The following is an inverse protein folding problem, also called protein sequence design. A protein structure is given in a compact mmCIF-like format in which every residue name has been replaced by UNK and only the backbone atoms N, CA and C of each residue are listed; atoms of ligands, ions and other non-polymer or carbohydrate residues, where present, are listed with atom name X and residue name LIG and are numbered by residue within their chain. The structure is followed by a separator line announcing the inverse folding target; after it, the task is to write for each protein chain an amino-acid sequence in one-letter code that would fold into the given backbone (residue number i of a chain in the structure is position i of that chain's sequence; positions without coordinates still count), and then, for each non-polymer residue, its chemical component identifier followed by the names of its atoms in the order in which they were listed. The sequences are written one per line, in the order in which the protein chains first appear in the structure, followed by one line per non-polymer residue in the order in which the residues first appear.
data_IF_464651867553
#
_entry.id   IF_464651867553
#
_cell.length_a   1.000
_cell.length_b   1.000
_cell.length_c   1.000
_cell.angle_alpha   90.00
_cell.angle_beta   90.00
_cell.angle_gamma   90.00
#
_symmetry.space_group_name_H-M   'P 1'
#
loop_
_entity.id
_entity.type
_entity.pdbx_description
1 polymer ?
#
# COMPACT_ATOMS: atom_id res chain seq x y z
N UNK A 1 20.67 11.13 0.25
CA UNK A 1 19.87 10.98 -0.78
C UNK A 1 18.66 10.72 -1.10
N UNK A 2 18.54 11.76 -1.89
CA UNK A 2 17.32 12.00 -2.73
C UNK A 2 16.67 10.66 -2.99
N UNK A 3 14.91 10.47 -3.11
CA UNK A 3 14.73 9.27 -3.30
C UNK A 3 15.23 9.32 -5.02
N UNK A 4 15.33 7.95 -5.86
CA UNK A 4 15.54 7.98 -7.35
C UNK A 4 13.96 7.76 -7.46
N UNK A 5 12.94 7.50 -6.79
CA UNK A 5 11.35 7.00 -7.25
C UNK A 5 10.52 8.51 -7.95
N UNK A 6 10.14 8.08 -8.79
CA UNK A 6 8.79 8.17 -9.76
C UNK A 6 7.21 8.00 -9.05
N UNK A 7 6.54 8.81 -8.69
CA UNK A 7 5.15 8.01 -8.85
C UNK A 7 4.21 8.70 -9.63
N UNK A 8 3.35 7.61 -10.52
CA UNK A 8 2.58 7.96 -11.37
C UNK A 8 1.52 7.43 -11.58
N UNK A 9 0.26 7.96 -11.96
CA UNK A 9 -0.67 7.03 -12.29
C UNK A 9 -0.48 5.82 -12.74
N UNK A 10 -1.79 5.12 -12.09
CA UNK A 10 -1.80 3.44 -12.84
C UNK A 10 -1.77 3.62 -14.05
N UNK A 11 -1.17 2.47 -14.95
CA UNK A 11 -1.57 2.35 -16.32
C UNK A 11 -1.80 0.66 -16.46
N UNK A 12 -2.76 0.19 -17.16
CA UNK A 12 -3.10 -1.26 -17.07
C UNK A 12 -1.60 -2.09 -17.67
N UNK A 13 -0.88 -1.67 -18.19
CA UNK A 13 0.80 -2.11 -18.45
C UNK A 13 1.07 -2.66 -17.18
N UNK A 14 1.44 -1.58 -16.04
CA UNK A 14 1.61 -1.79 -14.77
C UNK A 14 1.06 -3.39 -13.96
N UNK A 15 0.35 -3.68 -14.28
CA UNK A 15 -0.41 -4.41 -13.44
C UNK A 15 0.23 -6.02 -13.24
N UNK A 16 0.41 -6.85 -14.65
CA UNK A 16 1.46 -7.92 -14.14
C UNK A 16 2.34 -7.99 -13.66
N UNK A 17 3.57 -6.50 -13.48
CA UNK A 17 4.39 -5.69 -12.49
C UNK A 17 3.63 -6.14 -10.72
N UNK A 18 2.73 -4.70 -10.36
CA UNK A 18 2.27 -5.11 -9.56
C UNK A 18 1.96 -6.48 -8.71
N UNK A 19 1.23 -6.97 -9.68
CA UNK A 19 1.06 -8.42 -9.26
C UNK A 19 2.27 -9.29 -8.53
N UNK A 20 2.89 -9.54 -9.12
CA UNK A 20 5.02 -9.92 -8.84
C UNK A 20 4.99 -9.59 -7.74
N UNK A 21 4.98 -8.08 -7.72
CA UNK A 21 5.75 -7.58 -6.54
C UNK A 21 5.01 -7.39 -5.48
N UNK A 22 3.51 -7.76 -5.50
CA UNK A 22 2.93 -8.30 -4.15
C UNK A 22 2.88 -9.26 -3.40
N UNK A 23 2.73 -10.53 -4.58
CA UNK A 23 3.27 -11.70 -3.99
C UNK A 23 4.08 -12.08 -3.50
N UNK A 24 5.32 -11.26 -4.32
CA UNK A 24 6.70 -11.26 -3.78
C UNK A 24 7.31 -11.10 -1.94
N UNK A 25 6.31 -9.72 -1.93
CA UNK A 25 6.68 -8.90 -0.87
C UNK A 25 6.09 -9.42 0.44
N UNK A 26 4.48 -10.22 0.40
CA UNK A 26 3.71 -10.91 0.69
C UNK A 26 4.05 -12.20 1.47
N UNK A 27 4.62 -12.59 0.07
CA UNK A 27 5.56 -14.15 0.52
C UNK A 27 6.57 -14.14 1.65
N UNK A 28 7.27 -12.81 1.43
CA UNK A 28 8.00 -12.58 2.31
C UNK A 28 8.25 -11.69 4.30
N UNK A 29 7.07 -11.60 4.28
CA UNK A 29 6.22 -11.15 5.28
C UNK A 29 5.14 -12.31 5.93
N UNK A 30 4.77 -13.51 5.25
CA UNK A 30 3.85 -14.04 5.70
C UNK A 30 4.12 -15.20 5.79
N UNK A 31 4.99 -15.85 5.33
CA UNK A 31 5.76 -16.53 3.96
C UNK A 31 5.00 -18.64 4.97
N UNK A 32 3.79 -18.74 5.59
CA UNK A 32 3.26 -19.61 5.74
C UNK A 32 1.53 -19.14 5.14
N UNK A 33 1.49 -18.39 4.18
CA UNK A 33 0.38 -18.15 3.13
C UNK A 33 1.01 -18.40 1.73
N UNK A 34 0.06 -18.74 0.98
CA UNK A 34 0.56 -19.40 -0.46
C UNK A 34 -0.12 -17.96 -1.19
N UNK A 35 0.67 -16.44 -1.30
CA UNK A 35 -0.13 -15.68 -2.00
C UNK A 35 0.01 -15.69 -4.00
N UNK A 36 0.95 -15.97 -4.14
CA UNK A 36 0.47 -16.92 -5.53
C UNK A 36 -0.64 -17.49 -6.14
N UNK A 37 -1.58 -18.19 -4.96
CA UNK A 37 -2.83 -18.60 -5.13
C UNK A 37 -3.78 -17.39 -5.10
N UNK A 38 -2.95 -16.13 -4.36
CA UNK A 38 -4.43 -15.02 -4.21
C UNK A 38 -3.64 -14.23 -5.29
N UNK A 39 -3.25 -14.75 -6.38
CA UNK A 39 -2.97 -13.18 -7.49
C UNK A 39 -4.18 -13.26 -7.98
N UNK A 40 -5.06 -14.12 -8.30
CA UNK A 40 -6.57 -14.08 -8.91
C UNK A 40 -7.33 -12.99 -8.15
N UNK A 41 -7.04 -13.11 -6.79
CA UNK A 41 -7.58 -11.86 -6.34
C UNK A 41 -7.52 -10.81 -6.37
N UNK A 42 -6.22 -10.42 -6.29
CA UNK A 42 -5.38 -9.31 -6.35
C UNK A 42 -5.64 -8.49 -7.48
N UNK A 43 -5.84 -9.25 -8.90
CA UNK A 43 -6.17 -8.66 -9.93
C UNK A 43 -7.55 -8.01 -9.49
N UNK A 44 -8.57 -9.01 -9.25
CA UNK A 44 -10.15 -8.55 -9.12
C UNK A 44 -10.89 -7.58 -8.24
N UNK A 45 -9.48 -7.76 -6.97
CA UNK A 45 -9.84 -6.77 -6.29
C UNK A 45 -9.54 -4.63 -6.61
N UNK A 46 -8.19 -5.01 -7.30
CA UNK A 46 -7.51 -3.62 -8.11
C UNK A 46 -8.55 -3.45 -9.00
N UNK A 47 -9.76 -4.14 -9.98
CA UNK A 47 -10.28 -3.73 -10.66
C UNK A 47 -12.21 -3.24 -9.75
N UNK A 48 -12.04 -4.11 -8.58
CA UNK A 48 -13.22 -3.44 -7.72
C UNK A 48 -12.95 -2.10 -7.41
N UNK A 49 -12.02 -2.20 -6.93
CA UNK A 49 -11.48 -0.89 -6.30
C UNK A 49 -11.74 0.87 -6.72
N UNK A 50 -11.09 0.08 -8.35
CA UNK A 50 -11.40 1.46 -9.29
C UNK A 50 -12.72 1.68 -10.11
N UNK A 51 -13.56 0.54 -9.83
CA UNK A 51 -15.00 1.08 -10.10
C UNK A 51 -15.68 1.76 -9.56
N UNK A 52 -14.61 1.40 -7.40
CA UNK A 52 -15.76 2.25 -6.48
C UNK A 52 -15.37 3.95 -6.71
N UNK A 53 -13.94 4.17 -7.38
CA UNK A 53 -13.62 5.68 -7.19
C UNK A 53 -12.41 5.43 -6.71
N UNK A 54 -11.34 4.59 -6.32
CA UNK A 54 -10.14 3.82 -5.55
C UNK A 54 -8.91 4.83 -6.76
N UNK A 55 -7.69 4.99 -6.43
CA UNK A 55 -6.54 4.95 -7.60
C UNK A 55 -5.55 4.31 -7.16
N UNK A 56 -5.05 3.66 -8.06
CA UNK A 56 -3.59 3.52 -7.83
C UNK A 56 -2.55 4.14 -8.13
N UNK A 57 -1.57 4.71 -7.27
CA UNK A 57 -0.77 5.02 -7.83
C UNK A 57 1.17 4.27 -7.83
N UNK A 58 2.02 4.43 -8.29
CA UNK A 58 2.62 3.33 -8.75
C UNK A 58 4.19 4.22 -8.56
N UNK A 59 4.97 3.58 -8.02
CA UNK A 59 6.67 4.15 -7.89
C UNK A 59 7.20 3.09 -8.71
N UNK A 60 8.25 3.98 -9.69
CA UNK A 60 8.72 3.60 -10.73
C UNK A 60 10.82 4.19 -10.31
N UNK A 61 11.38 2.81 -10.58
CA UNK A 61 12.45 2.74 -10.01
C UNK A 61 13.13 3.86 -11.14
N UNK A 62 13.27 4.82 -11.20
CA UNK A 62 13.74 6.28 -11.41
C UNK A 62 13.80 5.51 -13.56
N UNK A 63 13.93 6.77 -14.47
CA UNK A 63 12.86 7.40 -15.08
C UNK A 63 12.50 6.70 -16.05
N UNK A 64 13.01 5.49 -16.50
CA UNK A 64 12.45 4.13 -17.46
C UNK A 64 12.39 2.78 -16.32
N UNK A 65 11.99 3.29 -15.07
CA UNK A 65 12.82 1.94 -14.38
C UNK A 65 11.23 0.85 -14.42
N UNK A 66 11.24 -0.14 -13.62
CA UNK A 66 9.87 -1.18 -13.34
C UNK A 66 9.36 -0.98 -12.36
N UNK A 67 8.21 -0.99 -12.10
CA UNK A 67 7.27 -0.66 -10.51
C UNK A 67 8.24 -1.27 -9.65
N UNK A 68 8.37 -0.43 -8.44
CA UNK A 68 8.93 -1.07 -7.25
C UNK A 68 7.84 -0.82 -6.39
N UNK A 69 6.42 -0.69 -6.78
CA UNK A 69 6.09 -0.45 -5.61
C UNK A 69 4.26 0.09 -5.68
N UNK A 70 3.39 0.34 -5.02
CA UNK A 70 2.26 0.53 -5.35
C UNK A 70 1.28 0.84 -4.19
N UNK A 71 0.46 1.66 -4.09
CA UNK A 71 -0.58 2.78 -3.27
C UNK A 71 -1.89 2.15 -3.87
N UNK A 72 -3.00 1.89 -3.39
CA UNK A 72 -4.33 2.27 -3.44
C UNK A 72 -5.30 2.99 -2.95
N UNK A 73 -5.50 4.13 -2.87
CA UNK A 73 -6.51 5.07 -2.24
C UNK A 73 -7.15 5.67 -2.67
N UNK A 74 -8.44 5.62 -1.77
CA UNK A 74 -9.79 6.17 -2.12
C UNK A 74 -9.78 7.75 -1.99
N UNK A 75 -9.64 8.73 -3.03
CA UNK A 75 -9.66 9.97 -2.80
C UNK A 75 -10.87 10.21 -1.86
N UNK A 76 -11.69 9.79 -2.21
CA UNK A 76 -13.00 9.93 -1.10
C UNK A 76 -13.25 9.93 0.23
N UNK A 77 -13.15 8.92 0.57
CA UNK A 77 -12.99 8.22 1.80
C UNK A 77 -11.63 8.63 2.40
N UNK A 78 -10.87 8.86 1.52
CA UNK A 78 -9.26 8.64 2.25
C UNK A 78 -8.99 7.15 2.98
N UNK A 79 -9.13 6.18 2.62
CA UNK A 79 -9.15 4.95 2.77
C UNK A 79 -8.18 4.05 1.63
N UNK A 80 -6.77 3.99 2.05
CA UNK A 80 -5.84 3.29 1.78
C UNK A 80 -5.94 1.92 2.19
N UNK A 81 -5.83 1.37 0.74
CA UNK A 81 -6.51 -0.45 0.90
C UNK A 81 -5.18 -0.71 0.83
N UNK A 82 -4.35 -0.67 -0.06
CA UNK A 82 -2.97 -1.58 -0.50
C UNK A 82 -1.71 -0.06 -0.19
N UNK A 83 -0.65 -0.92 0.03
CA UNK A 83 0.39 -0.22 0.13
C UNK A 83 1.59 -1.21 0.21
N UNK A 84 2.26 -1.24 -0.81
CA UNK A 84 3.38 -2.72 -0.84
C UNK A 84 4.35 -2.04 -2.09
N UNK A 85 5.43 -2.63 -1.78
CA UNK A 85 6.94 -2.15 -2.38
C UNK A 85 7.44 -3.70 -2.50
N UNK A 86 8.11 -4.06 -3.59
CA UNK A 86 8.92 -5.15 -3.77
C UNK A 86 10.36 -4.91 -3.15
N UNK A 87 10.58 -6.54 -2.39
CA UNK A 87 11.63 -6.59 -1.25
C UNK A 87 13.02 -6.11 -1.74
N UNK A 88 13.52 -6.52 -3.09
CA UNK A 88 14.92 -5.64 -3.26
C UNK A 88 14.36 -4.04 -3.37
N UNK A 89 13.71 -2.94 -3.10
CA UNK A 89 13.44 -2.03 -2.79
C UNK A 89 13.40 -1.48 -1.65
N UNK A 90 13.44 -2.60 -0.52
CA UNK A 90 12.86 -2.28 0.62
C UNK A 90 13.68 -0.74 1.39
N UNK A 91 13.37 -0.35 2.01
CA UNK A 91 14.42 0.95 2.81
C UNK A 91 15.08 1.95 1.90
N UNK A 92 14.35 2.01 0.91
CA UNK A 92 15.08 2.78 -0.66
C UNK A 92 14.13 4.60 -0.73
N UNK A 93 12.94 4.19 0.05
CA UNK A 93 12.13 5.52 0.28
C UNK A 93 10.98 5.52 -0.65
N UNK A 94 10.89 4.21 -1.14
CA UNK A 94 9.40 4.02 -2.01
C UNK A 94 8.31 4.31 -1.53
N UNK A 95 8.24 3.26 -0.17
CA UNK A 95 6.81 3.63 0.38
C UNK A 95 6.52 5.08 1.26
N UNK A 96 7.70 5.60 1.18
CA UNK A 96 7.72 6.94 1.74
C UNK A 96 6.80 8.11 0.56
N UNK A 97 7.70 7.84 -0.56
CA UNK A 97 7.17 8.38 -2.05
C UNK A 97 5.78 8.22 -2.31
N UNK A 98 4.97 6.60 -2.16
CA UNK A 98 3.82 6.49 -1.91
C UNK A 98 3.12 6.98 -1.43
N UNK A 99 3.10 6.87 0.23
CA UNK A 99 2.40 7.65 0.89
C UNK A 99 2.48 9.54 1.03
N UNK A 100 3.56 10.14 0.53
CA UNK A 100 3.08 11.27 -0.21
C UNK A 100 2.12 11.55 -1.12
N UNK A 101 2.25 10.89 -1.68
CA UNK A 101 1.05 10.34 -2.94
C UNK A 101 -0.27 10.44 -2.60
N UNK A 102 -0.26 9.39 -2.31
CA UNK A 102 -1.83 9.48 -1.14
C UNK A 102 -2.19 10.14 -0.70
N UNK A 103 -1.35 10.76 0.32
CA UNK A 103 -1.67 12.39 1.02
C UNK A 103 -1.95 13.32 0.12
N UNK A 104 -1.46 13.65 -1.09
CA UNK A 104 -1.63 14.49 -1.75
C UNK A 104 -3.20 14.54 -2.59
N UNK A 105 -3.36 13.15 -2.40
CA UNK A 105 -4.72 12.74 -2.80
C UNK A 105 -5.82 12.87 -2.11
N UNK A 106 -5.89 12.65 -0.62
CA UNK A 106 -6.72 12.61 0.31
C UNK A 106 -5.96 13.48 1.46
N UNK A 107 -6.27 14.69 1.53
CA UNK A 107 -5.46 16.01 2.31
C UNK A 107 -6.19 15.77 3.38
N UNK A 108 -7.49 15.28 3.38
CA UNK A 108 -8.37 15.62 4.62
C UNK A 108 -7.69 14.37 5.30
N UNK A 109 -7.07 13.25 5.14
CA UNK A 109 -7.11 12.24 6.29
C UNK A 109 -6.89 10.94 5.40
N UNK A 110 -6.10 10.29 6.11
CA UNK A 110 -5.66 8.86 5.52
C UNK A 110 -6.35 7.68 6.70
N UNK A 111 -7.45 6.68 6.48
CA UNK A 111 -7.50 5.81 7.06
C UNK A 111 -6.90 4.30 6.80
N UNK A 112 -5.92 3.63 7.29
CA UNK A 112 -5.60 2.11 7.50
C UNK A 112 -5.93 0.80 8.03
N UNK A 113 -5.98 -0.04 7.83
CA UNK A 113 -6.08 -1.25 8.58
C UNK A 113 -4.68 -2.47 8.68
N UNK A 114 -3.86 -2.25 9.40
CA UNK A 114 -2.82 -3.16 9.66
C UNK A 114 -2.80 -4.19 10.69
N UNK A 115 -2.24 -5.43 10.21
CA UNK A 115 -2.21 -6.56 11.33
C UNK A 115 -1.37 -6.15 12.04
N UNK A 116 -1.98 -6.72 13.56
CA UNK A 116 -1.13 -6.72 14.67
C UNK A 116 0.02 -7.47 14.87
N UNK A 117 0.02 -8.28 14.31
CA UNK A 117 1.10 -9.11 14.55
C UNK A 117 2.52 -8.63 13.16
N UNK A 118 1.87 -7.67 12.73
CA UNK A 118 2.69 -7.28 11.41
C UNK A 118 3.97 -5.66 12.46
N UNK A 119 4.18 -5.63 13.28
CA UNK A 119 4.77 -4.22 14.62
C UNK A 119 5.68 -3.31 13.44
N UNK A 120 6.87 -3.85 11.99
CA UNK A 120 7.40 -3.48 11.74
C UNK A 120 6.28 -2.14 10.78
N UNK A 121 5.12 -2.78 10.13
CA UNK A 121 4.56 -1.78 9.26
C UNK A 121 3.59 -0.55 10.32
N UNK A 122 3.27 -1.39 11.57
CA UNK A 122 2.87 -0.76 12.18
C UNK A 122 3.41 0.53 12.87
N UNK A 123 4.87 0.45 13.18
CA UNK A 123 5.97 0.73 13.14
C UNK A 123 6.52 2.69 12.29
N UNK A 124 5.92 1.74 11.36
CA UNK A 124 6.64 2.70 9.53
C UNK A 124 4.82 4.14 9.84
N UNK A 125 4.17 3.09 10.01
CA UNK A 125 2.91 4.38 9.80
C UNK A 125 3.01 4.97 11.02
N UNK A 126 3.58 4.87 12.26
CA UNK A 126 3.27 5.65 13.31
C UNK A 126 4.54 6.81 12.82
N UNK A 127 5.87 6.28 12.43
CA UNK A 127 6.65 7.36 11.81
C UNK A 127 6.10 8.47 11.12
N UNK A 128 4.87 7.84 9.95
CA UNK A 128 4.72 9.06 9.46
C UNK A 128 3.56 10.13 9.73
N UNK A 129 3.12 9.58 11.09
CA UNK A 129 2.23 10.40 11.48
C UNK A 129 0.64 9.90 12.01
N UNK A 130 0.70 8.44 11.76
CA UNK A 130 -0.36 7.58 11.98
C UNK A 130 -0.69 7.50 13.12
N UNK A 131 -1.70 7.14 13.68
CA UNK A 131 -1.90 6.79 15.43
C UNK A 131 -3.03 5.36 15.34
N UNK A 132 -2.74 4.95 16.61
CA UNK A 132 -3.78 3.91 16.17
C UNK A 132 -5.01 4.18 16.66
N UNK A 133 -6.23 4.78 15.91
CA UNK A 133 -7.44 4.74 16.43
C UNK A 133 -8.87 3.34 16.95
N UNK A 134 -8.23 2.18 16.56
CA UNK A 134 -9.31 1.23 17.01
C UNK A 134 -8.77 -0.04 16.89
N UNK A 135 -9.11 -1.37 17.34
CA UNK A 135 -8.57 -2.27 17.53
C UNK A 135 -10.08 -3.22 16.76
N UNK A 136 -9.36 -3.88 15.89
CA UNK A 136 -10.75 -4.65 15.03
C UNK A 136 -10.18 -6.19 14.49
N UNK A 137 -10.85 -6.96 13.65
CA UNK A 137 -10.66 -7.91 12.85
C UNK A 137 -10.47 -8.10 11.48
N UNK A 138 -9.79 -8.33 10.78
CA UNK A 138 -9.89 -8.51 9.10
C UNK A 138 -11.04 -9.80 8.82
N UNK A 139 -12.15 -9.32 8.20
CA UNK A 139 -13.55 -10.23 7.60
C UNK A 139 -13.23 -11.65 7.21
N UNK A 140 -11.82 -11.37 6.61
CA UNK A 140 -11.86 -12.18 4.99
C UNK A 140 -10.80 -13.17 5.98
N UNK A 141 -9.86 -12.94 6.71
CA UNK A 141 -8.62 -13.69 7.69
C UNK A 141 -8.90 -13.77 8.68
N UNK A 142 -9.61 -13.23 9.54
CA UNK A 142 -10.06 -13.12 10.89
C UNK A 142 -9.04 -13.13 11.84
N UNK A 143 -7.81 -12.60 11.20
CA UNK A 143 -6.52 -11.94 11.97
C UNK A 143 -7.18 -10.66 13.09
N UNK A 144 -6.64 -10.45 14.11
CA UNK A 144 -6.56 -8.89 14.52
C UNK A 144 -5.70 -8.03 13.52
N UNK A 145 -6.59 -6.48 13.57
CA UNK A 145 -5.68 -5.72 13.38
C UNK A 145 -5.83 -3.91 13.92
N UNK A 146 -5.05 -3.52 13.59
CA UNK A 146 -5.38 -2.17 14.27
C UNK A 146 -6.00 -1.06 13.00
N UNK A 147 -7.14 -0.41 13.30
CA UNK A 147 -7.44 0.76 12.36
C UNK A 147 -6.34 1.84 12.60
N UNK A 148 -5.62 2.49 11.35
CA UNK A 148 -4.46 3.78 11.98
C UNK A 148 -5.31 4.66 11.31
N UNK A 149 -5.01 5.84 11.99
CA UNK A 149 -5.19 7.49 10.98
C UNK A 149 -4.05 8.67 10.96
N UNK A 150 -4.35 8.64 10.03
CA UNK A 150 -3.38 10.53 9.86
C UNK A 150 -4.33 11.53 9.26
N UNK A 151 -3.54 12.75 9.91
CA UNK A 151 -4.76 14.15 9.68
C UNK A 151 -3.57 14.65 9.23
N UNK A 152 -3.40 15.77 8.47
CA UNK A 152 -2.94 16.78 8.57
C UNK A 152 -2.61 17.73 9.73
N UNK A 153 -1.07 18.19 10.11
CA UNK A 153 -1.17 19.36 10.78
C UNK A 153 -1.84 20.43 10.83
N UNK A 154 -3.23 20.97 11.94
CA UNK A 154 -3.61 22.17 11.46
C UNK A 154 -3.02 23.10 11.20
#
# INVERSE_FOLDING_TARGET
MASSFIVVPFAPAHLPALADLWVATWARTMPEIDFEARRPWLLEHIAKLHGQGAETHVALDAPAGAPAGFVIIDPNTGYLDQLAVAPAHWGQGAAEALMAAAQHRAPAGIALDVNQDNPRAVAFYQKLGFTIASAGQNPMSGRAIWRMEWRPAA
#
